data_IF_946988814503
#
_entry.id   IF_946988814503
#
_cell.length_a   1.000
_cell.length_b   1.000
_cell.length_c   1.000
_cell.angle_alpha   90.00
_cell.angle_beta   90.00
_cell.angle_gamma   90.00
#
_symmetry.space_group_name_H-M   'P 1'
#
loop_
_entity.id
_entity.type
_entity.pdbx_description
1 polymer ?
#
# COMPACT_ATOMS: atom_id res chain seq x y z
N UNK A 1 -40.06 -12.56 -22.75
CA UNK A 1 -39.67 -11.80 -21.74
C UNK A 1 -38.31 -12.60 -21.08
N UNK A 2 -37.21 -11.81 -21.55
CA UNK A 2 -35.81 -12.73 -21.06
C UNK A 2 -34.95 -12.00 -20.24
N UNK A 3 -34.67 -12.37 -19.32
CA UNK A 3 -34.04 -11.85 -17.78
C UNK A 3 -32.57 -11.88 -19.07
N UNK A 4 -31.70 -10.82 -18.67
CA UNK A 4 -30.19 -10.84 -18.92
C UNK A 4 -29.87 -10.86 -17.40
N UNK A 5 -29.36 -11.90 -16.60
CA UNK A 5 -28.31 -12.81 -16.15
C UNK A 5 -26.72 -12.13 -16.29
N UNK A 6 -26.47 -11.39 -16.90
CA UNK A 6 -24.82 -10.71 -17.53
C UNK A 6 -24.35 -10.36 -16.66
N UNK A 7 -23.16 -10.57 -16.11
CA UNK A 7 -22.03 -9.45 -15.62
C UNK A 7 -22.76 -8.32 -14.45
N UNK A 8 -21.97 -8.61 -13.35
CA UNK A 8 -21.44 -8.47 -12.07
C UNK A 8 -20.43 -9.29 -12.10
N UNK A 9 -19.12 -9.09 -12.67
CA UNK A 9 -18.00 -9.36 -12.53
C UNK A 9 -17.20 -8.11 -11.15
N UNK A 10 -17.80 -8.02 -10.61
CA UNK A 10 -17.42 -6.69 -9.34
C UNK A 10 -15.94 -7.09 -9.06
N UNK A 11 -14.64 -6.47 -9.59
CA UNK A 11 -13.44 -6.09 -8.95
C UNK A 11 -13.19 -6.00 -7.36
N UNK A 12 -13.59 -6.54 -6.68
CA UNK A 12 -13.22 -6.20 -5.23
C UNK A 12 -11.92 -5.04 -5.32
N UNK A 13 -12.37 -3.24 -5.37
CA UNK A 13 -11.78 -2.29 -5.20
C UNK A 13 -11.15 -2.49 -3.48
N UNK A 14 -10.05 -2.94 -3.45
CA UNK A 14 -9.52 -2.47 -2.26
C UNK A 14 -8.65 -1.42 -1.68
N UNK A 15 -9.36 -1.14 -0.99
CA UNK A 15 -8.30 0.26 -0.68
C UNK A 15 -6.99 -0.23 0.47
N UNK A 16 -6.04 1.41 0.55
CA UNK A 16 -5.12 1.55 0.92
C UNK A 16 -4.55 0.78 2.22
N UNK A 17 -5.81 1.26 3.11
CA UNK A 17 -6.05 0.46 4.35
C UNK A 17 -6.26 -0.76 4.30
N UNK A 18 -6.51 -1.45 3.68
CA UNK A 18 -7.25 -3.25 3.49
C UNK A 18 -5.58 -4.03 3.33
N UNK A 19 -4.63 -3.19 2.06
CA UNK A 19 -4.00 -3.39 1.79
C UNK A 19 -2.66 -3.15 2.44
N UNK A 20 -2.63 -2.22 3.71
CA UNK A 20 -1.77 -1.97 4.51
C UNK A 20 -1.78 -3.23 5.73
N UNK A 21 -2.78 -3.81 6.23
CA UNK A 21 -3.67 -4.47 7.13
C UNK A 21 -3.17 -5.90 6.55
N UNK A 22 -3.66 -6.27 5.10
CA UNK A 22 -3.17 -7.86 4.51
C UNK A 22 -1.41 -7.92 4.62
N UNK A 23 -0.83 -6.92 4.38
CA UNK A 23 0.65 -7.16 4.22
C UNK A 23 1.45 -7.00 5.48
N UNK A 24 1.00 -5.97 6.74
CA UNK A 24 0.65 -6.55 7.64
C UNK A 24 0.63 -7.87 8.74
N UNK A 25 0.12 -8.39 8.15
CA UNK A 25 -0.84 -9.51 9.24
C UNK A 25 0.21 -10.82 8.50
N UNK A 26 0.68 -10.35 7.35
CA UNK A 26 1.52 -11.43 6.27
C UNK A 26 3.16 -11.02 6.92
N UNK A 27 3.57 -10.02 7.18
CA UNK A 27 5.07 -10.11 7.26
C UNK A 27 4.96 -10.09 8.94
N UNK A 28 3.97 -10.26 9.53
CA UNK A 28 3.90 -10.44 11.09
C UNK A 28 3.97 -12.39 11.50
N UNK A 29 2.95 -12.60 10.46
CA UNK A 29 2.73 -14.26 10.12
C UNK A 29 4.09 -14.84 9.76
N UNK A 30 4.27 -14.43 8.87
CA UNK A 30 5.98 -14.89 8.36
C UNK A 30 7.04 -14.98 9.24
N UNK A 31 7.00 -13.53 9.96
CA UNK A 31 8.47 -13.38 10.71
C UNK A 31 8.18 -14.26 12.08
N UNK A 32 7.08 -14.88 12.14
CA UNK A 32 6.86 -15.70 13.66
C UNK A 32 6.79 -17.57 13.11
N UNK A 33 6.95 -17.14 12.11
CA UNK A 33 7.07 -18.89 11.14
C UNK A 33 8.43 -19.01 11.19
N UNK A 34 9.69 -17.90 10.70
CA UNK A 34 10.53 -18.40 10.24
C UNK A 34 10.87 -18.98 8.75
N UNK A 35 9.60 -18.92 8.52
CA UNK A 35 10.08 -19.46 6.88
C UNK A 35 10.21 -18.71 5.87
N UNK A 36 10.86 -18.98 4.79
CA UNK A 36 11.14 -18.53 3.79
C UNK A 36 10.28 -17.65 3.10
N UNK A 37 10.50 -16.55 2.44
CA UNK A 37 9.80 -15.97 1.82
C UNK A 37 9.01 -16.41 0.53
N UNK A 38 8.14 -17.76 0.94
CA UNK A 38 7.47 -18.55 -0.43
C UNK A 38 6.29 -17.81 -0.64
N UNK A 39 5.75 -17.22 -1.86
CA UNK A 39 4.68 -16.96 -1.90
C UNK A 39 3.25 -17.83 -2.04
N UNK A 40 3.32 -18.31 -0.89
CA UNK A 40 2.04 -19.17 -0.61
C UNK A 40 0.70 -17.99 -1.20
N UNK A 41 0.17 -18.15 -2.25
CA UNK A 41 -1.05 -17.48 -2.40
C UNK A 41 -2.15 -17.74 -1.92
N UNK A 42 -2.33 -18.90 -0.90
CA UNK A 42 -3.23 -19.37 -0.47
C UNK A 42 -2.84 -18.62 1.67
N UNK A 43 -1.30 -18.52 1.71
CA UNK A 43 -1.67 -17.25 2.67
C UNK A 43 -1.99 -15.80 2.43
N UNK A 44 -1.76 -15.37 1.20
CA UNK A 44 -2.29 -14.06 0.83
C UNK A 44 -4.00 -14.02 0.97
N UNK A 45 -4.57 -15.04 0.52
CA UNK A 45 -6.03 -15.34 0.54
C UNK A 45 -6.56 -15.20 2.18
N UNK A 46 -5.81 -16.02 2.77
CA UNK A 46 -6.25 -16.15 4.03
C UNK A 46 -5.88 -15.12 4.96
N UNK A 47 -4.77 -14.36 4.73
CA UNK A 47 -5.05 -12.76 5.18
C UNK A 47 -5.81 -11.67 4.71
N UNK A 48 -5.90 -11.94 3.35
CA UNK A 48 -7.17 -10.79 3.02
C UNK A 48 -8.44 -10.88 3.26
N UNK A 49 -8.60 -12.53 3.76
CA UNK A 49 -9.92 -12.97 4.51
C UNK A 49 -10.15 -12.04 5.92
N UNK A 50 -8.65 -12.13 6.64
CA UNK A 50 -8.95 -11.65 8.08
C UNK A 50 -9.00 -10.14 7.77
N UNK A 51 -8.13 -9.80 7.19
CA UNK A 51 -8.17 -8.09 6.67
C UNK A 51 -9.64 -7.35 6.79
N UNK A 52 -10.55 -7.92 5.74
CA UNK A 52 -11.80 -7.74 5.17
C UNK A 52 -12.57 -7.77 6.48
N UNK A 53 -12.69 -8.91 7.57
CA UNK A 53 -13.67 -8.71 7.96
C UNK A 53 -13.10 -7.85 9.64
N UNK A 54 -11.92 -7.44 9.11
CA UNK A 54 -11.30 -6.80 10.55
C UNK A 54 -11.85 -5.30 10.16
N UNK A 55 -11.33 -4.72 9.18
CA UNK A 55 -11.50 -2.91 8.47
C UNK A 55 -13.02 -3.13 7.72
N UNK A 56 -13.64 -3.60 6.91
CA UNK A 56 -14.68 -3.40 6.15
C UNK A 56 -16.24 -3.58 6.83
N UNK A 57 -16.87 -2.72 6.67
CA UNK A 57 -18.57 -2.87 7.15
C UNK A 57 -19.28 -4.04 6.58
N UNK A 58 -18.74 -3.94 5.63
CA UNK A 58 -19.52 -5.55 4.95
C UNK A 58 -18.24 -6.04 4.22
N UNK A 59 -17.79 -7.14 5.10
CA UNK A 59 -16.74 -7.45 4.34
C UNK A 59 -17.31 -8.67 3.08
N UNK A 60 -16.41 -9.48 2.10
CA UNK A 60 -17.07 -10.30 1.46
C UNK A 60 -16.78 -11.47 1.65
N UNK A 61 -18.11 -12.61 1.20
CA UNK A 61 -18.24 -13.96 1.56
C UNK A 61 -16.74 -14.42 0.86
N UNK A 62 -16.26 -15.51 1.48
CA UNK A 62 -15.35 -16.66 1.07
C UNK A 62 -16.00 -17.20 -0.49
N UNK A 63 -16.78 -17.24 -0.95
CA UNK A 63 -16.84 -17.87 -2.17
C UNK A 63 -16.49 -16.75 -3.02
N UNK A 64 -16.89 -15.33 -2.54
CA UNK A 64 -16.04 -14.12 -3.29
C UNK A 64 -14.77 -14.50 -3.57
N UNK A 65 -13.76 -14.40 -2.39
CA UNK A 65 -12.56 -14.58 -2.61
C UNK A 65 -12.02 -15.88 -3.50
N UNK A 66 -12.87 -17.03 -3.50
CA UNK A 66 -12.63 -18.08 -3.81
C UNK A 66 -12.52 -17.78 -5.93
N UNK A 67 -13.64 -17.18 -6.16
CA UNK A 67 -14.12 -16.83 -7.16
C UNK A 67 -13.21 -15.50 -8.03
N UNK A 68 -12.87 -14.54 -7.06
CA UNK A 68 -11.62 -13.82 -7.71
C UNK A 68 -10.01 -14.66 -7.75
N UNK A 69 -10.27 -15.59 -6.99
CA UNK A 69 -9.12 -16.48 -6.86
C UNK A 69 -8.87 -17.58 -8.26
N UNK A 70 -9.93 -16.99 -9.36
CA UNK A 70 -10.13 -18.04 -10.17
C UNK A 70 -10.22 -19.70 -10.06
N UNK A 71 -10.94 -19.83 -8.96
CA UNK A 71 -10.93 -21.21 -8.30
C UNK A 71 -9.49 -22.03 -8.00
N UNK A 72 -8.92 -21.00 -7.93
CA UNK A 72 -7.01 -21.94 -7.59
C UNK A 72 -7.03 -22.33 -6.12
N UNK A 73 -7.95 -21.85 -5.42
CA UNK A 73 -8.04 -22.44 -3.83
C UNK A 73 -9.67 -22.94 -3.33
N UNK A 74 -9.89 -23.94 -2.79
CA UNK A 74 -11.46 -24.65 -2.13
C UNK A 74 -11.94 -23.66 -1.25
N UNK A 75 -12.71 -23.16 -0.52
CA UNK A 75 -13.12 -22.26 0.68
C UNK A 75 -12.34 -23.16 1.94
N UNK A 76 -12.28 -24.65 2.24
CA UNK A 76 -11.14 -25.13 2.98
C UNK A 76 -9.91 -24.91 3.38
N UNK A 77 -9.01 -24.30 1.77
CA UNK A 77 -7.83 -24.35 1.96
C UNK A 77 -7.89 -22.57 2.94
N UNK A 78 -8.38 -21.83 1.96
CA UNK A 78 -8.57 -20.31 2.93
C UNK A 78 -8.79 -20.55 4.00
N UNK A 79 -10.04 -21.25 4.57
CA UNK A 79 -10.81 -21.56 6.17
C UNK A 79 -9.24 -22.01 6.79
N UNK A 80 -8.68 -22.99 6.58
CA UNK A 80 -7.51 -23.39 7.50
C UNK A 80 -6.32 -22.27 7.52
N UNK A 81 -6.17 -22.09 6.41
CA UNK A 81 -5.15 -20.94 6.77
C UNK A 81 -5.41 -19.47 7.46
N UNK A 82 -7.17 -19.10 7.21
CA UNK A 82 -6.92 -18.10 8.63
C UNK A 82 -7.35 -18.82 9.35
N UNK A 83 -7.45 -19.88 10.02
CA UNK A 83 -7.35 -20.36 11.12
C UNK A 83 -5.95 -20.40 11.78
N UNK A 84 -4.92 -20.71 11.07
CA UNK A 84 -3.24 -21.68 11.47
C UNK A 84 -2.85 -19.40 11.31
N UNK A 85 -3.00 -18.58 10.29
CA UNK A 85 -2.88 -17.19 10.95
C UNK A 85 -3.11 -16.61 11.93
N UNK A 86 -4.11 -17.06 12.22
CA UNK A 86 -4.89 -16.05 13.69
C UNK A 86 -4.84 -17.20 15.29
N UNK A 87 -4.50 -17.97 15.14
CA UNK A 87 -3.19 -19.28 16.02
C UNK A 87 -2.08 -18.93 16.10
N UNK A 88 -1.26 -18.41 15.01
CA UNK A 88 0.11 -17.96 14.92
C UNK A 88 0.21 -16.92 15.52
N UNK A 89 -0.69 -15.98 15.40
CA UNK A 89 -0.79 -14.25 16.06
C UNK A 89 -1.04 -14.35 17.47
N UNK A 90 -1.98 -15.12 17.75
CA UNK A 90 -2.57 -15.12 19.49
C UNK A 90 -3.83 -14.24 19.34
N UNK A 91 -4.54 -14.17 18.10
CA UNK A 91 -5.39 -12.97 18.05
C UNK A 91 -5.05 -11.48 18.21
N UNK A 92 -4.29 -11.84 18.64
CA UNK A 92 -3.29 -10.11 18.30
C UNK A 92 -2.90 -9.48 16.92
N UNK A 93 -3.68 -8.74 16.38
CA UNK A 93 -4.43 -8.14 14.94
C UNK A 93 -4.13 -6.85 14.47
N UNK A 94 -3.68 -5.85 15.70
CA UNK A 94 -3.83 -4.80 15.64
C UNK A 94 -1.90 -4.51 15.45
N UNK A 95 -1.80 -4.20 14.27
CA UNK A 95 -0.39 -3.76 13.11
C UNK A 95 -0.32 -2.08 12.89
N UNK A 96 0.77 -1.84 13.23
CA UNK A 96 1.21 -0.31 12.84
C UNK A 96 0.96 -0.18 11.18
N UNK A 97 0.14 0.45 10.55
CA UNK A 97 -0.07 0.61 9.38
C UNK A 97 0.87 1.72 8.49
N UNK A 98 1.24 1.73 7.62
CA UNK A 98 1.71 2.90 6.84
C UNK A 98 0.89 4.36 6.66
N UNK A 99 -0.45 3.42 6.49
CA UNK A 99 -1.76 4.59 6.59
C UNK A 99 -1.94 5.48 7.70
N UNK A 100 -1.28 4.96 8.93
CA UNK A 100 -1.87 5.81 9.94
C UNK A 100 -0.93 7.17 10.04
N UNK A 101 0.50 6.72 9.56
CA UNK A 101 1.55 7.80 9.44
C UNK A 101 1.39 8.68 8.18
N UNK A 102 0.77 8.14 7.36
CA UNK A 102 0.09 9.01 5.98
C UNK A 102 -0.25 9.88 6.28
N UNK A 103 -1.29 9.78 6.99
CA UNK A 103 -2.81 10.34 7.38
C UNK A 103 -2.04 11.72 8.05
N UNK A 104 -1.16 11.77 9.30
CA UNK A 104 -0.41 12.59 9.92
C UNK A 104 0.97 13.44 9.44
N UNK A 105 1.45 12.64 8.40
CA UNK A 105 2.07 13.60 7.69
C UNK A 105 1.81 14.32 6.86
N UNK A 106 1.39 14.28 6.06
CA UNK A 106 0.60 14.45 4.76
C UNK A 106 0.23 16.22 5.32
N UNK A 107 -0.85 16.37 6.52
CA UNK A 107 -1.06 17.44 7.42
C UNK A 107 -0.01 18.26 7.79
N UNK A 108 1.05 17.73 8.17
CA UNK A 108 2.48 18.52 8.25
C UNK A 108 3.23 19.08 6.82
N UNK A 109 2.92 18.93 5.63
CA UNK A 109 3.32 19.64 4.76
C UNK A 109 2.21 20.98 4.18
N UNK A 110 1.12 20.87 4.74
CA UNK A 110 0.07 21.28 4.55
C UNK A 110 0.08 23.02 5.10
N UNK A 111 0.46 23.86 4.54
CA UNK A 111 0.62 25.65 5.57
C UNK A 111 -0.65 26.25 4.82
N UNK A 112 -1.90 25.96 4.13
CA UNK A 112 -2.55 27.33 4.01
C UNK A 112 -4.16 26.40 3.18
N UNK A 113 -4.04 25.43 2.46
CA UNK A 113 -5.36 24.52 1.91
C UNK A 113 -5.47 23.47 1.26
N UNK A 114 -6.14 22.87 1.33
CA UNK A 114 -6.25 21.00 1.24
C UNK A 114 -5.43 21.01 -0.22
N UNK A 115 -3.93 20.34 -0.68
CA UNK A 115 -3.03 20.43 -1.20
C UNK A 115 -2.91 18.79 -1.95
N UNK A 116 -4.68 18.71 -2.42
CA UNK A 116 -4.99 17.31 -3.02
C UNK A 116 -4.25 17.42 -4.08
N UNK A 117 -3.62 17.28 -4.64
CA UNK A 117 -1.90 16.95 -5.16
C UNK A 117 -1.09 16.36 -4.74
N UNK A 118 -0.59 16.93 -3.95
CA UNK A 118 0.60 16.41 -2.62
C UNK A 118 -0.39 15.13 -2.36
N UNK A 119 -1.71 15.43 -1.72
CA UNK A 119 -1.77 14.12 -1.33
C UNK A 119 -1.69 12.72 -1.76
N UNK A 120 -2.36 13.36 -3.33
CA UNK A 120 -2.58 12.13 -4.24
C UNK A 120 -1.33 11.96 -4.72
N UNK A 121 -0.04 12.62 -4.68
CA UNK A 121 1.38 11.88 -4.99
C UNK A 121 1.59 10.89 -3.97
N UNK A 122 1.05 11.39 -2.74
CA UNK A 122 2.09 10.52 -1.43
C UNK A 122 0.84 9.51 -1.45
N UNK A 123 -0.13 9.41 -1.52
CA UNK A 123 -1.09 7.94 -1.83
C UNK A 123 -0.05 7.28 -2.67
N UNK A 124 0.05 7.48 -3.85
CA UNK A 124 0.38 7.13 -5.31
C UNK A 124 1.77 6.15 -4.80
N UNK A 125 2.93 7.30 -4.15
CA UNK A 125 4.18 6.51 -4.01
C UNK A 125 3.90 5.56 -3.22
N UNK A 126 3.39 5.34 -1.78
CA UNK A 126 2.86 4.69 -0.75
C UNK A 126 2.32 3.84 -1.31
N UNK A 127 1.32 3.42 -2.47
CA UNK A 127 0.79 2.35 -2.82
C UNK A 127 1.95 1.30 -3.49
N UNK A 128 2.57 2.49 -4.28
CA UNK A 128 3.53 1.72 -5.18
C UNK A 128 4.66 1.04 -4.25
N UNK A 129 5.42 1.68 -3.03
CA UNK A 129 6.10 0.53 -2.29
C UNK A 129 5.44 -0.52 -1.42
N UNK A 130 4.12 0.17 -1.19
CA UNK A 130 3.32 -1.02 -0.42
C UNK A 130 3.00 -2.33 -1.11
N UNK A 131 3.21 -2.00 -2.29
CA UNK A 131 2.52 -2.91 -3.33
C UNK A 131 3.87 -4.16 -3.97
N UNK A 132 4.88 -3.51 -3.07
CA UNK A 132 6.21 -4.31 -3.10
C UNK A 132 7.02 -4.37 -1.91
N UNK A 133 6.57 -5.85 -1.65
CA UNK A 133 6.14 -6.74 -0.21
C UNK A 133 7.90 -6.68 0.53
N UNK A 134 9.15 -6.62 -0.19
CA UNK A 134 10.50 -6.53 0.37
C UNK A 134 10.75 -4.79 0.79
N UNK A 135 9.74 -3.74 0.26
CA UNK A 135 10.14 -2.64 0.97
C UNK A 135 9.04 -2.83 2.16
N UNK A 136 8.20 -3.50 2.36
CA UNK A 136 7.66 -4.05 3.73
C UNK A 136 8.17 -3.97 4.70
N UNK A 137 9.17 -4.95 4.28
CA UNK A 137 10.32 -5.81 5.24
C UNK A 137 11.04 -5.12 5.43
N UNK A 138 11.45 -4.28 4.47
CA UNK A 138 13.31 -3.58 4.81
C UNK A 138 12.40 -2.01 5.67
N UNK A 139 11.45 -1.36 5.37
CA UNK A 139 11.17 -0.22 6.10
C UNK A 139 10.23 -0.38 7.24
N UNK A 140 10.27 0.77 7.87
CA UNK A 140 9.49 0.57 8.93
C UNK A 140 8.21 1.20 8.46
N UNK A 141 6.75 1.02 8.33
CA UNK A 141 6.01 1.85 8.20
C UNK A 141 5.71 3.55 8.29
N UNK A 142 6.20 4.00 9.73
CA UNK A 142 6.61 5.27 9.36
C UNK A 142 7.47 5.87 8.25
N UNK A 143 8.67 5.42 8.50
CA UNK A 143 9.92 5.98 7.70
C UNK A 143 9.14 5.93 5.81
N UNK A 144 8.66 4.13 5.94
CA UNK A 144 7.84 4.26 4.34
C UNK A 144 6.97 5.68 3.87
N UNK A 145 6.40 6.02 5.00
CA UNK A 145 5.25 7.00 4.77
C UNK A 145 6.02 8.49 4.77
N UNK A 146 7.34 8.46 5.58
CA UNK A 146 8.12 10.01 5.79
C UNK A 146 8.60 9.64 4.31
N UNK A 147 8.92 8.97 3.54
CA UNK A 147 9.83 8.58 3.14
C UNK A 147 8.99 8.94 1.16
N UNK A 148 7.13 8.71 1.41
CA UNK A 148 6.62 8.68 0.38
C UNK A 148 6.28 10.41 0.56
N UNK A 149 6.21 11.11 1.67
CA UNK A 149 6.15 12.56 1.49
C UNK A 149 6.99 13.10 0.89
N UNK A 150 8.17 12.49 1.07
CA UNK A 150 9.73 13.39 1.09
C UNK A 150 9.73 12.78 -0.41
N UNK A 151 9.64 12.00 -1.47
CA UNK A 151 9.74 11.74 -2.84
C UNK A 151 8.36 12.82 -3.74
N UNK A 152 7.27 12.45 -2.63
CA UNK A 152 6.13 13.44 -3.51
C UNK A 152 6.43 15.00 -3.83
N UNK A 153 7.23 15.30 -2.76
CA UNK A 153 7.50 16.83 -2.48
C UNK A 153 8.43 17.01 -3.61
N UNK A 154 9.56 16.05 -3.52
CA UNK A 154 10.50 16.39 -4.75
C UNK A 154 9.77 16.29 -5.96
N UNK A 155 8.88 15.32 -6.40
CA UNK A 155 8.16 15.02 -7.25
C UNK A 155 7.21 16.11 -7.83
N UNK A 156 6.79 17.17 -7.36
CA UNK A 156 5.80 18.43 -6.95
C UNK A 156 6.68 19.52 -7.28
N UNK A 157 8.05 19.36 -6.91
CA UNK A 157 8.94 20.67 -6.58
C UNK A 157 8.97 21.67 -5.69
N UNK A 158 8.17 21.05 -4.47
CA UNK A 158 8.00 21.70 -3.55
C UNK A 158 9.03 21.80 -2.47
N UNK A 159 9.96 23.07 -2.58
CA UNK A 159 10.95 23.83 -1.42
C UNK A 159 10.77 24.15 -0.79
N UNK A 160 11.45 24.29 0.58
CA UNK A 160 12.06 23.55 0.81
C UNK A 160 11.64 21.71 0.52
N UNK A 161 12.30 20.63 0.04
CA UNK A 161 12.03 19.60 -0.02
C UNK A 161 11.55 18.80 1.36
N UNK A 162 12.42 19.08 2.38
CA UNK A 162 11.95 18.39 3.51
C UNK A 162 12.07 19.76 4.89
N UNK A 163 11.31 19.99 5.35
CA UNK A 163 10.78 21.26 6.11
C UNK A 163 11.08 20.58 7.45
N UNK A 164 11.66 22.04 8.35
CA UNK A 164 11.87 21.57 9.37
C UNK A 164 10.32 21.04 10.60
N UNK A 165 9.47 21.66 10.03
CA UNK A 165 7.89 20.88 10.78
C UNK A 165 8.05 19.41 10.31
N UNK A 166 8.23 18.93 8.92
CA UNK A 166 8.35 17.49 8.68
C UNK A 166 9.28 17.03 9.65
N UNK A 167 10.83 17.35 9.53
CA UNK A 167 11.61 16.89 10.69
C UNK A 167 11.05 16.54 11.99
N UNK A 168 10.59 17.73 12.36
CA UNK A 168 10.03 17.68 13.91
C UNK A 168 8.98 17.11 13.56
N UNK A 169 7.65 16.42 13.15
CA UNK A 169 6.61 15.66 12.99
C UNK A 169 6.69 14.21 13.04
N UNK A 170 7.92 14.16 12.19
CA UNK A 170 8.47 12.80 11.67
C UNK A 170 9.33 12.05 12.74
N UNK A 171 10.09 13.03 13.19
CA UNK A 171 11.43 12.60 13.80
C UNK A 171 12.68 12.12 12.72
N UNK A 172 12.40 11.98 11.30
CA UNK A 172 13.56 11.66 10.69
C UNK A 172 14.14 12.86 9.79
N UNK A 173 15.09 12.71 9.12
CA UNK A 173 16.37 13.50 8.58
C UNK A 173 16.30 13.14 7.21
N UNK A 174 16.37 14.35 6.26
CA UNK A 174 16.14 14.00 4.54
C UNK A 174 17.36 12.09 4.09
N UNK A 175 18.48 12.77 5.08
CA UNK A 175 19.25 11.38 4.62
C UNK A 175 18.55 10.03 5.12
N UNK A 176 18.10 10.25 6.22
CA UNK A 176 17.69 8.73 6.57
C UNK A 176 16.56 7.73 5.47
N UNK A 177 15.50 9.39 4.81
CA UNK A 177 14.72 8.93 4.49
C UNK A 177 15.42 8.74 2.66
N UNK A 178 16.43 8.77 2.54
CA UNK A 178 16.99 8.96 0.84
C UNK A 178 16.69 7.64 0.23
N UNK A 179 17.57 6.70 0.85
CA UNK A 179 17.25 5.39 0.05
C UNK A 179 15.74 4.62 0.27
N UNK A 180 14.92 4.87 0.63
CA UNK A 180 13.38 4.63 0.53
C UNK A 180 12.67 5.53 -0.54
N UNK A 181 12.85 6.24 -0.48
CA UNK A 181 12.33 7.85 -1.38
C UNK A 181 12.87 7.15 -2.71
N UNK A 182 14.53 7.24 -2.96
CA UNK A 182 14.97 6.97 -4.39
C UNK A 182 14.20 5.66 -4.90
N UNK A 183 13.67 4.65 -3.86
CA UNK A 183 13.24 3.39 -4.50
C UNK A 183 12.12 3.88 -4.92
N UNK A 184 10.94 4.23 -4.16
CA UNK A 184 9.93 4.59 -4.41
C UNK A 184 9.66 5.53 -6.05
N UNK A 185 10.89 6.52 -5.73
CA UNK A 185 10.75 7.44 -7.45
C UNK A 185 11.23 6.19 -8.78
N UNK A 186 11.91 5.19 -8.34
CA UNK A 186 12.34 4.19 -9.22
C UNK A 186 10.93 3.48 -9.73
N UNK A 187 10.07 2.98 -8.24
CA UNK A 187 9.34 2.22 -9.17
C UNK A 187 7.76 2.98 -9.88
N UNK A 188 7.72 4.31 -9.28
CA UNK A 188 7.27 5.63 -10.16
C UNK A 188 7.63 5.64 -11.86
N UNK A 189 8.68 6.12 -11.69
CA UNK A 189 9.56 5.79 -13.51
C UNK A 189 8.96 4.54 -13.89
N UNK A 190 8.70 3.18 -13.72
CA UNK A 190 8.37 1.95 -14.27
C UNK A 190 6.83 1.64 -14.01
N UNK A 191 6.14 2.48 -13.09
CA UNK A 191 4.58 2.38 -12.43
C UNK A 191 3.74 1.97 -14.28
N UNK A 192 3.65 2.44 -15.05
CA UNK A 192 3.35 2.86 -16.72
C UNK A 192 3.07 1.46 -16.79
N UNK A 193 4.39 0.35 -17.11
CA UNK A 193 4.73 -0.24 -17.96
C UNK A 193 5.05 -1.79 -16.80
N UNK A 194 5.72 -2.06 -15.66
CA UNK A 194 5.74 -2.49 -14.65
C UNK A 194 3.90 -3.45 -14.39
N UNK A 195 4.45 -4.37 -13.41
CA UNK A 195 3.08 -5.48 -13.48
C UNK A 195 2.23 -4.71 -12.26
N UNK A 196 3.00 -3.30 -11.58
CA UNK A 196 1.77 -2.82 -10.80
C UNK A 196 0.71 -1.53 -11.72
N UNK A 197 0.19 -1.94 -12.90
CA UNK A 197 -0.26 -0.96 -13.71
C UNK A 197 -2.32 -0.66 -13.53
N UNK A 198 -2.53 -1.82 -12.57
CA UNK A 198 -3.86 -1.38 -11.76
C UNK A 198 -3.68 -0.23 -11.08
N UNK A 199 -2.21 0.34 -9.83
CA UNK A 199 -1.98 1.50 -9.21
C UNK A 199 -1.99 2.59 -10.15
N UNK A 200 -1.00 2.23 -10.96
CA UNK A 200 -0.86 3.65 -12.01
C UNK A 200 -2.21 3.96 -12.34
N UNK A 201 -3.17 3.42 -13.58
CA UNK A 201 -4.47 3.22 -13.86
C UNK A 201 -4.99 4.00 -12.74
N UNK A 202 -5.17 3.95 -11.78
CA UNK A 202 -5.90 4.44 -10.66
C UNK A 202 -5.74 5.69 -10.15
N UNK A 203 -4.74 5.76 -10.47
CA UNK A 203 -4.00 7.50 -10.31
C UNK A 203 -4.02 8.52 -11.79
N UNK A 204 -3.94 7.96 -12.48
CA UNK A 204 -4.23 8.81 -13.74
C UNK A 204 -5.42 9.39 -13.68
N UNK A 205 -6.37 9.04 -13.31
CA UNK A 205 -7.93 9.69 -13.32
C UNK A 205 -7.55 11.02 -12.97
N UNK A 206 -8.67 12.02 -13.48
CA UNK A 206 -8.90 13.40 -13.02
C UNK A 206 -8.64 13.42 -11.45
N UNK A 207 -10.01 12.41 -11.23
CA UNK A 207 -10.33 12.95 -9.89
C UNK A 207 -9.01 12.58 -8.90
N UNK A 208 -8.05 12.11 -8.76
CA UNK A 208 -6.94 11.50 -8.16
C UNK A 208 -5.86 12.76 -8.68
N UNK A 209 -5.79 14.03 -9.71
CA UNK A 209 -4.99 15.04 -10.37
C UNK A 209 -4.34 14.49 -10.82
N UNK A 210 -4.35 12.91 -11.36
CA UNK A 210 -3.12 12.78 -12.71
C UNK A 210 -1.97 12.65 -12.23
N UNK A 211 -2.21 12.22 -11.10
CA UNK A 211 -0.29 12.24 -10.52
C UNK A 211 0.27 11.44 -10.44
N UNK A 212 -0.17 9.91 -11.16
CA UNK A 212 0.63 9.43 -11.74
C UNK A 212 1.43 9.51 -13.22
N UNK A 213 0.79 10.87 -13.67
CA UNK A 213 1.41 11.03 -14.76
C UNK A 213 2.39 11.87 -14.66
N UNK A 214 2.52 12.42 -13.60
CA UNK A 214 3.74 13.51 -13.41
C UNK A 214 5.16 12.99 -13.78
N UNK A 215 6.40 13.78 -14.40
CA UNK A 215 7.53 13.30 -14.37
C UNK A 215 8.16 12.48 -12.88
N UNK A 216 8.70 11.22 -12.64
CA UNK A 216 9.54 11.25 -11.14
C UNK A 216 10.37 12.09 -11.32
N UNK A 217 10.63 12.21 -9.93
CA UNK A 217 11.41 13.18 -8.92
C UNK A 217 13.21 12.96 -9.77
N UNK A 218 13.51 13.88 -11.06
CA UNK A 218 14.90 12.83 -11.85
C UNK A 218 16.00 13.13 -10.78
N UNK A 219 16.23 14.27 -9.62
CA UNK A 219 16.89 14.51 -9.03
C UNK A 219 17.31 13.73 -8.00
N UNK A 220 16.21 12.49 -7.69
CA UNK A 220 16.24 11.21 -6.50
C UNK A 220 17.08 9.88 -7.47
N UNK A 221 16.99 9.99 -8.84
CA UNK A 221 17.04 8.63 -10.12
C UNK A 221 18.47 9.09 -9.88
N UNK A 222 19.62 10.41 -9.87
CA UNK A 222 20.93 10.60 -10.23
C UNK A 222 21.37 10.17 -9.06
N UNK A 223 22.25 9.41 -9.49
CA UNK A 223 23.51 8.18 -8.53
C UNK A 223 24.76 9.31 -8.43
N UNK A 224 24.64 9.92 -7.40
CA UNK A 224 26.19 10.39 -6.65
C UNK A 224 26.87 8.69 -6.52
#
# INVERSE_FOLDING_TARGET
MATPEGEARGSMKMGIVQLCVILGILTLYNSLKKSPLLKSTVQLQGSMLIACKYEEIWPPQIRDLVSISDYAFVEKQILAMEKAILEKLEWYLTVPTPYVFLIRYIKATVSLSSDLEMENMVFFLAELGIAHYITVVQYSPSLLAAAAVYAARCTLNRTPFWTATLKHHTGYSEEQLMSCAKLLVAFHQNAAKGKLKGIYSKFVSPSRGGVALLTPAKALLAST
#
